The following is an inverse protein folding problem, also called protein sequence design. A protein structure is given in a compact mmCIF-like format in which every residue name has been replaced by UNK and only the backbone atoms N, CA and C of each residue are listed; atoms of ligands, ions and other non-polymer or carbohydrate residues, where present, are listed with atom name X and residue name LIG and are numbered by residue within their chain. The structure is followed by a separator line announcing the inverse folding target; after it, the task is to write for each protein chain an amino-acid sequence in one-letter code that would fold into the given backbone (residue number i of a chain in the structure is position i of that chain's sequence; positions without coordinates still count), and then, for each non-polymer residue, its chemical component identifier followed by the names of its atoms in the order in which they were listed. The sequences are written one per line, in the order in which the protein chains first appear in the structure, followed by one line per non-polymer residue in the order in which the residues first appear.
data_IF_152222422448
#
_entry.id   IF_152222422448
#
_cell.length_a   1.000
_cell.length_b   1.000
_cell.length_c   1.000
_cell.angle_alpha   90.00
_cell.angle_beta   90.00
_cell.angle_gamma   90.00
#
_symmetry.space_group_name_H-M   'P 1'
#
loop_
_entity.id
_entity.type
_entity.pdbx_description
1 polymer ?
#
# COMPACT_ATOMS: atom_id res chain seq x y z
N UNK A 1 -6.04 9.08 -32.60
CA UNK A 1 -4.82 8.28 -32.00
C UNK A 1 -4.01 9.17 -30.65
N UNK A 2 -3.95 8.03 -29.48
CA UNK A 2 -3.54 9.21 -28.20
C UNK A 2 -2.38 9.22 -28.23
N UNK A 3 -1.46 10.40 -28.29
CA UNK A 3 0.06 10.26 -28.42
C UNK A 3 0.51 9.55 -27.02
N UNK A 4 1.60 8.83 -27.09
CA UNK A 4 2.09 7.61 -26.11
C UNK A 4 2.38 8.68 -24.77
N UNK A 5 2.78 10.07 -24.45
CA UNK A 5 2.97 10.73 -23.70
C UNK A 5 1.22 10.72 -23.10
N UNK A 6 0.29 10.65 -23.40
CA UNK A 6 -1.40 11.16 -22.69
C UNK A 6 -1.94 9.71 -22.81
N UNK A 7 -1.41 8.72 -23.21
CA UNK A 7 -1.82 7.66 -22.59
C UNK A 7 -0.53 7.18 -21.01
N UNK A 8 0.68 7.31 -21.38
CA UNK A 8 0.92 6.87 -20.15
C UNK A 8 0.31 7.91 -18.83
N UNK A 9 0.11 9.12 -19.20
CA UNK A 9 -0.18 9.54 -18.32
C UNK A 9 -1.88 9.09 -17.52
N UNK A 10 -2.48 8.32 -18.49
CA UNK A 10 -3.64 7.77 -17.63
C UNK A 10 -3.34 6.59 -16.94
N UNK A 11 -2.37 5.96 -17.68
CA UNK A 11 -2.27 4.81 -16.89
C UNK A 11 -1.75 5.21 -15.73
N UNK A 12 -0.88 5.88 -15.42
CA UNK A 12 -0.36 6.18 -14.07
C UNK A 12 -0.83 6.90 -13.38
N UNK A 13 -1.82 7.57 -13.45
CA UNK A 13 -2.98 8.18 -12.72
C UNK A 13 -4.15 7.45 -11.86
N UNK A 14 -4.42 6.52 -12.99
CA UNK A 14 -5.18 5.38 -12.95
C UNK A 14 -4.57 4.20 -12.26
N UNK A 15 -3.50 3.87 -12.22
CA UNK A 15 -2.66 2.94 -10.95
C UNK A 15 -2.57 4.16 -9.74
N UNK A 16 -2.02 4.81 -9.68
CA UNK A 16 -2.04 5.44 -8.59
C UNK A 16 -3.46 5.58 -7.69
N UNK A 17 -4.34 6.12 -8.42
CA UNK A 17 -5.64 6.28 -7.87
C UNK A 17 -6.61 4.63 -7.39
N UNK A 18 -6.11 3.56 -8.15
CA UNK A 18 -6.30 2.12 -7.72
C UNK A 18 -5.31 1.73 -6.28
N UNK A 19 -4.09 2.51 -6.41
CA UNK A 19 -3.22 1.52 -5.58
C UNK A 19 -3.26 2.51 -4.51
N UNK A 20 -3.74 4.02 -4.06
CA UNK A 20 -4.18 4.40 -3.31
C UNK A 20 -5.36 4.25 -2.71
N UNK A 21 -6.53 3.80 -3.28
CA UNK A 21 -7.69 2.94 -2.85
C UNK A 21 -7.95 1.52 -2.16
N UNK A 22 -6.30 1.09 -2.99
CA UNK A 22 -6.49 -0.34 -2.08
C UNK A 22 -5.55 -0.41 -0.58
N UNK A 23 -4.70 0.75 -0.58
CA UNK A 23 -4.66 1.09 0.41
C UNK A 23 -5.09 1.64 1.43
N UNK A 24 -5.94 2.43 1.29
CA UNK A 24 -7.20 2.80 2.45
C UNK A 24 -8.22 1.97 2.96
N UNK A 25 -8.38 1.43 1.68
CA UNK A 25 -9.52 0.14 1.87
C UNK A 25 -8.86 -0.98 2.84
N UNK A 26 -7.21 -1.78 3.00
CA UNK A 26 -6.87 -2.22 3.42
C UNK A 26 -6.36 -2.26 4.73
N UNK A 27 -6.06 -0.62 5.09
CA UNK A 27 -5.85 0.51 6.51
C UNK A 27 -7.22 0.16 6.81
N UNK A 28 -8.57 0.39 6.50
CA UNK A 28 -9.30 0.21 6.91
C UNK A 28 -10.34 -1.02 7.52
N UNK A 29 -10.14 -2.23 6.56
CA UNK A 29 -10.30 -3.49 6.54
C UNK A 29 -9.17 -4.29 7.63
N UNK A 30 -8.26 -3.91 7.95
CA UNK A 30 -7.03 -4.21 9.30
C UNK A 30 -8.06 -3.90 10.92
N UNK A 31 -8.16 -2.39 10.38
CA UNK A 31 -9.04 -1.95 11.61
C UNK A 31 -10.41 -2.71 12.38
N UNK A 32 -11.08 -3.11 11.81
CA UNK A 32 -12.04 -3.31 11.65
C UNK A 32 -12.33 -5.02 11.41
N UNK A 33 -10.97 -5.89 10.94
CA UNK A 33 -10.81 -7.30 11.11
C UNK A 33 -10.19 -7.37 12.37
N UNK A 34 -9.25 -6.66 13.42
CA UNK A 34 -9.11 -6.48 14.43
C UNK A 34 -9.39 -6.71 15.53
N UNK A 35 -10.46 -5.31 14.98
CA UNK A 35 -11.48 -5.13 16.37
C UNK A 35 -12.81 -6.53 16.70
N UNK A 36 -13.57 -6.60 15.12
CA UNK A 36 -14.32 -7.81 14.96
C UNK A 36 -14.53 -9.34 15.71
N UNK A 37 -13.11 -9.55 14.58
CA UNK A 37 -12.69 -11.19 14.58
C UNK A 37 -12.00 -11.71 15.17
N UNK A 38 -11.17 -10.78 16.31
CA UNK A 38 -10.01 -11.50 17.11
C UNK A 38 -11.04 -11.22 18.80
N UNK A 39 -11.84 -10.30 19.08
CA UNK A 39 -11.98 -10.18 20.02
C UNK A 39 -11.03 -9.78 21.12
N UNK A 40 -10.12 -8.68 20.32
CA UNK A 40 -8.97 -8.69 21.60
C UNK A 40 -9.15 -7.41 21.84
N UNK A 41 -9.16 -6.99 23.28
CA UNK A 41 -8.86 -6.02 23.73
C UNK A 41 -8.62 -4.96 22.64
N UNK A 42 -9.00 -3.51 23.07
CA UNK A 42 -8.34 -2.86 21.89
C UNK A 42 -6.84 -1.89 22.39
N UNK A 43 -6.54 -2.08 23.75
CA UNK A 43 -4.87 -1.79 24.03
C UNK A 43 -4.19 -3.02 23.33
N UNK A 44 -4.54 -4.10 22.90
CA UNK A 44 -3.80 -5.21 22.29
C UNK A 44 -3.86 -5.13 20.94
N UNK A 45 -5.04 -4.10 19.84
CA UNK A 45 -4.79 -4.02 18.36
C UNK A 45 -4.00 -2.35 18.43
N UNK A 46 -4.50 -1.66 19.41
CA UNK A 46 -3.39 -0.58 19.52
C UNK A 46 -1.56 -0.93 19.80
N UNK A 47 -1.60 -1.61 20.32
CA UNK A 47 -0.21 -2.43 20.24
C UNK A 47 0.48 -3.08 19.12
N UNK A 48 -0.40 -3.95 18.43
CA UNK A 48 -0.30 -4.48 17.25
C UNK A 48 -0.03 -3.22 15.80
N UNK A 49 -0.47 -2.29 16.23
CA UNK A 49 -0.21 -1.04 15.18
C UNK A 49 0.71 -0.32 14.96
N UNK A 50 1.15 -0.34 17.07
CA UNK A 50 2.35 0.81 17.31
C UNK A 50 3.40 -0.34 16.59
N UNK A 51 3.44 -1.54 17.02
CA UNK A 51 4.45 -2.33 16.18
C UNK A 51 4.69 -2.63 14.89
N UNK A 52 3.42 -2.87 14.35
CA UNK A 52 3.48 -2.40 12.53
C UNK A 52 4.18 -0.69 12.04
N UNK A 53 3.63 -0.29 12.67
CA UNK A 53 4.35 1.28 12.23
C UNK A 53 5.47 1.52 12.52
N UNK A 54 6.29 0.61 13.75
CA UNK A 54 7.76 1.04 14.20
C UNK A 54 8.38 0.13 12.96
N UNK A 55 8.24 -1.02 12.64
CA UNK A 55 8.76 -1.94 11.52
C UNK A 55 8.40 -1.50 10.39
N UNK A 56 7.58 -0.97 10.12
CA UNK A 56 7.23 -0.26 8.48
C UNK A 56 7.93 1.41 8.09
N UNK A 57 8.48 2.00 9.87
CA UNK A 57 9.35 2.81 9.77
C UNK A 57 10.72 2.43 9.33
N UNK A 58 11.23 1.07 9.40
CA UNK A 58 12.44 0.85 9.65
C UNK A 58 12.76 0.41 8.91
N UNK A 59 11.76 -0.35 7.70
CA UNK A 59 11.71 -0.67 6.79
C UNK A 59 11.59 0.08 5.16
N UNK A 60 11.03 1.21 5.22
CA UNK A 60 11.13 2.62 4.64
C UNK A 60 12.49 2.77 4.10
N UNK A 61 13.20 3.20 4.99
CA UNK A 61 15.17 3.60 4.44
C UNK A 61 15.52 2.12 3.51
N UNK A 62 15.48 0.94 4.49
CA UNK A 62 16.08 -0.67 4.05
C UNK A 62 15.65 -0.72 2.58
N UNK A 63 14.20 -0.18 2.18
CA UNK A 63 13.28 -0.50 0.70
C UNK A 63 14.31 0.58 -0.20
N UNK A 64 14.05 1.92 0.19
CA UNK A 64 14.49 2.99 -0.25
C UNK A 64 15.72 2.60 -0.89
N UNK A 65 17.09 1.81 0.37
CA UNK A 65 18.01 2.11 -0.52
C UNK A 65 17.95 1.11 -1.33
N UNK A 66 17.16 -0.47 -1.41
CA UNK A 66 17.35 -1.69 -2.44
C UNK A 66 16.28 -0.90 -3.46
N UNK A 67 15.62 0.30 -3.08
CA UNK A 67 14.76 0.34 -4.52
C UNK A 67 15.77 1.29 -5.61
N UNK A 68 17.24 1.88 -4.93
CA UNK A 68 18.16 3.28 -5.53
C UNK A 68 18.96 2.17 -5.84
N UNK A 69 19.37 1.51 -5.24
CA UNK A 69 20.47 -0.01 -5.92
C UNK A 69 20.12 -0.17 -7.17
N UNK A 70 18.31 -1.12 -7.43
CA UNK A 70 18.05 -1.70 -8.77
C UNK A 70 18.23 -0.76 -9.82
N UNK A 71 17.83 0.41 -9.61
CA UNK A 71 18.30 0.75 -10.73
C UNK A 71 16.75 0.80 -12.43
N UNK A 72 15.67 -0.12 -12.00
CA UNK A 72 15.11 -0.32 -12.77
C UNK A 72 13.30 -0.39 -12.20
N UNK A 73 13.22 1.35 -12.36
CA UNK A 73 12.03 1.69 -11.44
C UNK A 73 10.78 1.01 -11.99
N UNK A 74 10.96 0.01 -13.46
CA UNK A 74 9.51 -0.81 -13.89
C UNK A 74 9.51 -1.88 -12.73
N UNK A 75 10.76 -2.63 -13.27
CA UNK A 75 10.84 -4.27 -12.21
C UNK A 75 10.08 -3.79 -10.98
N UNK A 76 10.62 -3.20 -10.38
CA UNK A 76 9.98 -2.73 -9.61
C UNK A 76 8.35 -2.26 -8.55
N UNK A 77 7.92 -1.96 -9.69
CA UNK A 77 6.06 -1.96 -10.22
C UNK A 77 5.63 -3.11 -10.13
N UNK A 78 6.11 -3.86 -11.34
CA UNK A 78 5.89 -5.21 -11.29
C UNK A 78 5.72 -6.08 -10.03
N UNK A 79 6.76 -6.08 -9.22
CA UNK A 79 7.40 -6.86 -8.24
C UNK A 79 6.24 -6.24 -7.19
N UNK A 80 5.96 -4.91 -7.32
CA UNK A 80 4.77 -4.17 -6.31
C UNK A 80 3.53 -4.68 -6.83
N UNK A 81 3.29 -4.79 -7.98
CA UNK A 81 1.81 -5.40 -8.52
C UNK A 81 1.63 -6.94 -8.29
N UNK A 82 2.82 -7.47 -8.40
CA UNK A 82 2.66 -9.08 -8.17
C UNK A 82 2.48 -9.58 -6.39
N UNK A 83 3.09 -8.51 -5.68
CA UNK A 83 2.69 -8.19 -4.62
C UNK A 83 1.35 -8.13 -3.91
N UNK A 84 0.65 -7.09 -4.05
CA UNK A 84 -0.47 -6.57 -4.15
C UNK A 84 -1.57 -7.70 -4.74
N UNK A 85 -1.26 -8.40 -5.72
CA UNK A 85 -2.19 -9.20 -6.05
C UNK A 85 -2.82 -10.40 -5.41
N UNK A 86 -1.73 -10.89 -4.02
CA UNK A 86 -2.22 -11.89 -3.26
C UNK A 86 -2.51 -10.93 -1.88
N UNK A 87 -2.62 -9.87 -1.92
CA UNK A 87 -2.86 -9.77 -0.46
C UNK A 87 -4.28 -10.51 -0.08
N UNK A 88 -5.20 -10.40 -0.87
CA UNK A 88 -6.33 -11.04 -0.58
C UNK A 88 -6.11 -12.27 0.45
N UNK A 89 -5.85 -13.21 -0.66
CA UNK A 89 -5.11 -14.86 -0.05
C UNK A 89 -4.56 -14.39 1.24
N UNK A 90 -3.49 -13.72 1.53
CA UNK A 90 -2.42 -13.93 2.58
C UNK A 90 -3.21 -13.27 3.59
N UNK A 91 -3.71 -12.15 3.27
CA UNK A 91 -4.45 -11.88 5.10
C UNK A 91 -5.79 -12.65 5.66
N UNK A 92 -6.02 -13.69 4.33
CA UNK A 92 -7.22 -14.84 4.71
C UNK A 92 -6.27 -15.78 5.25
N UNK A 93 -5.31 -16.36 4.71
CA UNK A 93 -4.98 -17.97 4.62
C UNK A 93 -3.54 -17.64 5.78
N UNK A 94 -2.98 -16.70 5.66
CA UNK A 94 -1.78 -16.65 6.44
C UNK A 94 -1.92 -15.49 8.06
N UNK A 95 -2.28 -14.61 7.70
CA UNK A 95 -2.45 -13.67 8.62
C UNK A 95 -3.63 -13.91 10.00
N UNK A 96 -4.74 -14.24 9.23
CA UNK A 96 -5.78 -14.83 10.18
C UNK A 96 -5.39 -16.33 11.25
N UNK A 97 -4.69 -17.18 10.84
CA UNK A 97 -4.47 -17.99 11.64
C UNK A 97 -2.93 -17.60 12.30
N UNK A 98 -2.11 -17.17 11.85
CA UNK A 98 -0.70 -16.92 12.77
C UNK A 98 -1.10 -15.70 13.95
N UNK A 99 -2.05 -14.77 13.39
CA UNK A 99 -2.30 -14.16 14.57
C UNK A 99 -3.30 -14.68 16.16
N UNK A 100 -3.83 -15.45 15.70
CA UNK A 100 -4.58 -16.74 16.40
C UNK A 100 -3.40 -17.82 17.30
N UNK A 101 -2.66 -17.90 16.69
CA UNK A 101 -1.49 -18.69 17.37
C UNK A 101 -0.31 -18.31 17.66
N UNK A 102 0.16 -17.19 17.51
CA UNK A 102 1.20 -16.43 18.17
C UNK A 102 1.18 -14.79 17.64
N UNK A 103 0.34 -14.00 18.50
CA UNK A 103 -0.12 -12.16 18.32
C UNK A 103 1.60 -11.74 17.69
N UNK A 104 2.80 -12.25 18.23
CA UNK A 104 3.86 -11.41 18.01
C UNK A 104 4.52 -11.68 16.62
N UNK A 105 4.01 -12.80 16.07
CA UNK A 105 5.02 -13.52 15.01
C UNK A 105 3.84 -12.44 13.76
N UNK A 106 2.62 -12.74 14.08
CA UNK A 106 2.01 -12.26 13.35
C UNK A 106 1.42 -10.62 12.95
N UNK A 107 2.16 -10.25 14.25
CA UNK A 107 2.73 -8.73 14.54
C UNK A 107 3.46 -8.48 13.19
N UNK A 108 4.78 -8.94 13.36
CA UNK A 108 6.09 -8.65 13.03
C UNK A 108 5.59 -8.77 11.29
N UNK A 109 5.34 -10.34 11.00
CA UNK A 109 5.23 -10.61 9.47
C UNK A 109 3.80 -9.35 8.59
N UNK A 110 2.95 -9.14 9.38
CA UNK A 110 2.41 -7.95 8.93
C UNK A 110 2.66 -6.64 9.07
N UNK A 111 3.12 -6.48 9.51
CA UNK A 111 4.23 -4.97 9.75
C UNK A 111 5.32 -5.04 8.89
N UNK A 112 5.97 -6.09 8.33
CA UNK A 112 7.13 -6.38 7.23
C UNK A 112 6.02 -5.83 5.99
N UNK A 113 4.88 -7.03 6.04
CA UNK A 113 4.54 -7.28 4.81
C UNK A 113 3.75 -5.84 4.35
N UNK A 114 3.03 -4.89 5.08
CA UNK A 114 1.80 -3.99 5.43
C UNK A 114 3.16 -2.71 5.06
N UNK A 115 4.31 -2.54 5.79
CA UNK A 115 4.97 -1.62 5.72
C UNK A 115 6.31 -1.36 3.84
N UNK A 116 6.07 -3.25 3.30
CA UNK A 116 7.08 -3.09 2.39
C UNK A 116 5.98 -2.40 0.96
N UNK A 117 4.61 -3.51 1.28
CA UNK A 117 3.83 -3.06 -0.06
C UNK A 117 3.49 -1.60 0.37
N UNK A 118 3.01 -0.48 1.01
CA UNK A 118 2.12 0.06 1.26
C UNK A 118 3.11 1.32 1.66
N UNK A 119 4.37 1.22 2.46
CA UNK A 119 4.63 2.55 2.68
C UNK A 119 5.70 2.36 1.49
N UNK A 120 6.77 1.98 1.41
CA UNK A 120 7.78 1.45 0.40
C UNK A 120 7.26 1.34 -0.74
N UNK A 121 6.19 0.75 -1.48
CA UNK A 121 5.74 1.11 -2.29
C UNK A 121 5.14 2.40 -2.74
N UNK A 122 4.74 3.08 -2.09
CA UNK A 122 4.29 4.46 -2.15
C UNK A 122 5.25 5.70 -2.85
N UNK A 123 6.78 5.10 -1.98
CA UNK A 123 8.22 5.96 -2.60
C UNK A 123 8.44 5.27 -4.02
N UNK A 124 8.37 4.29 -3.92
CA UNK A 124 8.52 3.81 -5.37
C UNK A 124 7.40 3.95 -6.56
N UNK A 125 6.62 4.15 -6.03
CA UNK A 125 5.76 4.76 -7.24
C UNK A 125 5.94 6.45 -7.22
N UNK A 126 5.78 6.98 -6.57
CA UNK A 126 5.88 8.82 -6.50
C UNK A 126 7.42 8.32 -7.59
N UNK A 127 8.40 8.10 -7.09
CA UNK A 127 9.82 7.99 -7.72
C UNK A 127 9.61 7.50 -9.27
N UNK A 128 8.44 6.42 -9.55
CA UNK A 128 8.67 6.27 -10.86
C UNK A 128 7.37 7.44 -11.83
N UNK A 129 6.66 7.66 -11.18
CA UNK A 129 5.76 8.88 -11.62
C UNK A 129 6.82 9.71 -11.76
N UNK A 130 7.48 10.49 -11.27
CA UNK A 130 8.48 11.50 -11.22
C UNK A 130 9.49 11.60 -12.52
N UNK A 131 9.97 10.40 -12.75
CA UNK A 131 10.52 10.09 -13.62
C UNK A 131 9.97 9.99 -14.75
N UNK A 132 8.82 9.45 -15.25
CA UNK A 132 7.91 9.65 -16.50
C UNK A 132 7.19 11.06 -16.49
N UNK A 133 6.47 11.91 -15.48
CA UNK A 133 6.61 12.93 -15.69
C UNK A 133 7.92 14.49 -16.08
N UNK A 134 9.02 13.84 -16.15
CA UNK A 134 10.48 14.59 -16.36
C UNK A 134 10.30 13.98 -17.93
N UNK A 135 9.95 13.00 -18.13
CA UNK A 135 10.00 12.36 -19.86
C UNK A 135 9.27 12.88 -20.69
N UNK A 136 8.15 13.04 -20.20
CA UNK A 136 7.01 13.20 -20.99
C UNK A 136 6.60 15.09 -20.94
N UNK A 137 7.23 15.49 -19.72
CA UNK A 137 6.79 16.99 -19.21
C UNK A 137 5.78 17.32 -19.25
N UNK A 138 4.93 16.10 -17.76
CA UNK A 138 3.48 16.57 -17.51
C UNK A 138 3.64 16.76 -16.66
N UNK A 139 3.01 17.47 -15.21
CA UNK A 139 3.05 17.72 -13.60
C UNK A 139 2.72 16.13 -13.09
N UNK A 140 3.87 16.20 -12.59
CA UNK A 140 3.55 15.17 -11.06
C UNK A 140 2.99 15.07 -10.86
N UNK A 141 2.11 16.83 -9.90
CA UNK A 141 0.83 16.71 -9.26
C UNK A 141 -0.25 16.40 -9.84
N UNK A 142 -0.79 16.50 -11.22
CA UNK A 142 -1.91 16.36 -11.46
C UNK A 142 -2.28 14.32 -11.23
N UNK A 143 -1.13 13.84 -11.42
CA UNK A 143 -1.14 12.26 -11.43
C UNK A 143 -1.20 12.00 -9.73
N UNK A 144 -0.71 12.77 -8.63
CA UNK A 144 -1.08 12.82 -7.25
C UNK A 144 -2.47 12.69 -7.21
N UNK A 145 -2.78 13.70 -7.15
CA UNK A 145 -4.15 14.64 -7.27
C UNK A 145 -5.29 13.12 -7.47
N UNK A 146 -4.88 12.30 -8.48
CA UNK A 146 -5.66 10.98 -8.96
C UNK A 146 -5.74 10.52 -7.55
N UNK A 147 -4.58 10.08 -7.30
CA UNK A 147 -4.31 9.01 -6.07
C UNK A 147 -4.75 9.16 -5.29
N UNK A 148 -4.80 10.81 -4.41
CA UNK A 148 -5.52 11.62 -3.08
C UNK A 148 -7.22 11.11 -3.45
N UNK A 149 -7.78 11.46 -4.34
CA UNK A 149 -9.09 11.47 -4.81
C UNK A 149 -9.44 9.72 -4.78
N UNK A 150 -9.10 8.98 -5.06
CA UNK A 150 -8.69 7.45 -4.90
C UNK A 150 -9.08 6.85 -3.55
N UNK A 151 -8.04 7.48 -2.43
CA UNK A 151 -8.14 7.40 -1.01
C UNK A 151 -9.27 8.11 -0.72
N UNK A 152 -9.91 9.21 -0.81
CA UNK A 152 -10.82 9.64 -0.42
C UNK A 152 -12.06 9.14 -0.93
N UNK A 153 -12.30 8.38 -1.69
CA UNK A 153 -13.13 7.67 -2.41
C UNK A 153 -13.26 6.32 -1.84
N UNK A 154 -12.38 5.70 -1.65
CA UNK A 154 -11.85 4.36 -0.31
C UNK A 154 -12.81 4.95 0.71
N UNK A 155 -11.68 5.54 1.23
CA UNK A 155 -12.34 6.10 2.90
C UNK A 155 -13.74 6.45 2.76
N UNK A 156 -14.72 7.01 1.77
CA UNK A 156 -15.99 7.12 1.83
C UNK A 156 -16.54 5.79 1.87
N UNK A 157 -16.29 4.68 0.61
CA UNK A 157 -17.10 3.33 0.45
C UNK A 157 -16.81 2.58 1.87
N UNK A 158 -15.93 2.59 2.17
CA UNK A 158 -15.63 1.57 3.31
C UNK A 158 -16.23 2.25 4.48
N UNK A 159 -16.37 3.93 4.81
CA UNK A 159 -16.95 4.22 5.71
C UNK A 159 -18.82 4.43 5.75
N UNK A 160 -19.54 4.05 4.56
CA UNK A 160 -20.32 3.11 4.60
C UNK A 160 -20.90 2.10 4.56
N UNK A 161 -20.28 0.88 4.03
CA UNK A 161 -19.92 -0.57 4.55
C UNK A 161 -19.88 -0.98 5.78
N UNK A 162 -19.09 0.06 6.54
CA UNK A 162 -19.19 -0.30 8.46
C UNK A 162 -20.07 0.24 9.30
N UNK A 163 -20.61 1.20 8.51
CA UNK A 163 -21.61 2.12 9.34
C UNK A 163 -23.04 0.97 9.60
#
# INVERSE_FOLDING_TARGET
MITPGKRNYILLSLFDFLYLFAWSSTMAFFVIWTTQHLGISATKTGLLYSVNAFIALLMQPFFGFISDKFGLKKRLIWILVAMLLPVGPFFIYLYAPLLVHSFWLGALLGGVYLGIIFNSGCGVIDSYIDKISRRYHFEYGRVRMWGSLGWAAAAWIVGKIYR
#
